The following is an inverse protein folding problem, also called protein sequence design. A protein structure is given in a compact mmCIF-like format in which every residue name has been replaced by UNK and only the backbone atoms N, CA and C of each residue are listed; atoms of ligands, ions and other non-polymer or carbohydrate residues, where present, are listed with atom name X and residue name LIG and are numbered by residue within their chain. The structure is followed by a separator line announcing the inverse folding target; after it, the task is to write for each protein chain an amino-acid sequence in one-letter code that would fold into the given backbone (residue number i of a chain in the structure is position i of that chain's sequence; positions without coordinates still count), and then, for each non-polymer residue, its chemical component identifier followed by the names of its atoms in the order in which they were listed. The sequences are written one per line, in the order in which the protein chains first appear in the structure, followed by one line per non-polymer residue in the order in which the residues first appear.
data_IF_071190205464
#
_entry.id   IF_071190205464
#
_cell.length_a   1.000
_cell.length_b   1.000
_cell.length_c   1.000
_cell.angle_alpha   90.00
_cell.angle_beta   90.00
_cell.angle_gamma   90.00
#
_symmetry.space_group_name_H-M   'P 1'
#
loop_
_entity.id
_entity.type
_entity.pdbx_description
1 polymer ?
#
# COMPACT_ATOMS: atom_id res chain seq x y z
N UNK A 1 -11.33 10.53 1.54
CA UNK A 1 -10.17 10.28 2.70
C UNK A 1 -11.29 9.65 4.05
N UNK A 2 -10.85 8.69 4.90
CA UNK A 2 -11.24 8.21 5.70
C UNK A 2 -11.50 8.77 6.87
N UNK A 3 -10.63 9.81 7.39
CA UNK A 3 -11.08 11.13 8.26
C UNK A 3 -11.27 12.19 7.68
N UNK A 4 -12.68 12.57 7.63
CA UNK A 4 -12.71 13.88 6.99
C UNK A 4 -12.23 15.32 7.89
N UNK A 5 -11.88 14.90 9.32
CA UNK A 5 -11.08 16.06 10.14
C UNK A 5 -10.07 15.27 10.72
N UNK A 6 -8.93 14.78 10.27
CA UNK A 6 -7.86 13.94 10.68
C UNK A 6 -6.98 15.19 11.51
N UNK A 7 -7.54 16.25 11.75
CA UNK A 7 -6.59 17.26 13.39
C UNK A 7 -7.47 16.98 14.17
N UNK A 8 -8.87 16.22 14.38
CA UNK A 8 -9.62 16.69 15.21
C UNK A 8 -9.14 14.64 16.18
N UNK A 9 -8.60 13.53 15.74
CA UNK A 9 -8.34 12.73 15.95
C UNK A 9 -6.90 12.61 17.13
N UNK A 10 -7.10 11.19 17.88
CA UNK A 10 -5.78 11.23 18.92
C UNK A 10 -4.62 11.38 17.90
N UNK A 11 -3.20 11.70 18.61
CA UNK A 11 -2.40 12.01 18.03
C UNK A 11 -1.63 10.50 17.78
N UNK A 12 -1.94 9.70 18.19
CA UNK A 12 -1.55 8.07 17.53
C UNK A 12 -2.08 7.94 16.39
N UNK A 13 -2.98 8.51 16.54
CA UNK A 13 -4.08 7.88 14.94
C UNK A 13 -3.73 8.78 13.97
N UNK A 14 -3.53 10.21 14.41
CA UNK A 14 -2.53 11.17 13.12
C UNK A 14 -1.13 10.86 12.84
N UNK A 15 -0.58 10.40 14.17
CA UNK A 15 1.00 9.81 13.28
C UNK A 15 0.41 8.14 12.36
N UNK A 16 -0.57 7.25 12.71
CA UNK A 16 -0.72 6.45 11.97
C UNK A 16 -1.10 6.53 10.42
N UNK A 17 -1.93 7.73 10.02
CA UNK A 17 -2.51 8.34 8.78
C UNK A 17 -0.92 8.68 8.06
N UNK A 18 -0.48 9.45 9.09
CA UNK A 18 0.80 10.38 8.05
C UNK A 18 2.18 9.48 7.64
N UNK A 19 2.21 8.44 8.25
CA UNK A 19 2.77 7.23 7.93
C UNK A 19 2.83 6.45 6.69
N UNK A 20 1.33 6.55 6.90
CA UNK A 20 0.14 5.66 5.49
C UNK A 20 0.49 6.38 4.36
N UNK A 21 0.52 7.81 4.12
CA UNK A 21 0.48 8.57 3.12
C UNK A 21 1.96 8.65 2.53
N UNK A 22 2.67 8.67 3.57
CA UNK A 22 4.09 9.10 4.07
C UNK A 22 5.05 8.02 3.04
N UNK A 23 4.53 6.70 3.73
CA UNK A 23 5.01 4.95 2.94
C UNK A 23 4.46 5.13 1.43
N UNK A 24 2.77 5.32 1.45
CA UNK A 24 2.26 4.93 0.20
C UNK A 24 3.31 6.14 -0.75
N UNK A 25 3.09 7.59 -0.52
CA UNK A 25 4.01 8.31 -1.30
C UNK A 25 5.71 8.14 -1.88
N UNK A 26 6.15 7.31 -0.85
CA UNK A 26 7.57 6.64 -1.18
C UNK A 26 7.70 5.74 -1.72
N UNK A 27 7.02 5.14 -1.54
CA UNK A 27 6.48 3.64 -2.37
C UNK A 27 6.34 3.56 -4.19
N UNK A 28 5.37 4.85 -4.02
CA UNK A 28 5.17 5.28 -5.80
C UNK A 28 6.18 5.87 -6.14
N UNK A 29 6.92 6.83 -6.02
CA UNK A 29 8.21 7.22 -6.33
C UNK A 29 9.47 6.45 -6.02
N UNK A 30 9.62 5.45 -5.42
CA UNK A 30 10.72 4.68 -5.68
C UNK A 30 10.05 3.60 -6.76
N UNK A 31 8.63 3.13 -7.15
CA UNK A 31 8.38 2.24 -7.97
C UNK A 31 8.90 2.80 -9.37
N UNK A 32 8.55 4.26 -9.36
CA UNK A 32 8.91 4.88 -10.95
C UNK A 32 10.17 5.13 -10.63
N UNK A 33 10.89 4.88 -9.95
CA UNK A 33 12.52 5.31 -10.24
C UNK A 33 12.98 3.76 -10.53
N UNK A 34 13.53 3.46 -12.24
CA UNK A 34 14.39 2.01 -12.86
C UNK A 34 15.49 2.14 -11.86
N UNK A 35 15.35 1.25 -11.03
CA UNK A 35 16.20 0.80 -10.60
C UNK A 35 17.47 0.52 -10.69
N UNK A 36 18.82 1.58 -9.66
CA UNK A 36 20.14 1.55 -10.48
C UNK A 36 20.12 -0.26 -10.37
N UNK A 37 20.98 -0.87 -11.88
CA UNK A 37 21.56 -2.24 -11.58
C UNK A 37 22.93 -2.09 -10.56
N UNK A 38 22.46 -2.19 -9.26
CA UNK A 38 23.19 -2.64 -8.61
C UNK A 38 23.66 -4.34 -8.71
N UNK A 39 25.52 -4.51 -8.80
CA UNK A 39 25.37 -6.26 -8.96
C UNK A 39 24.78 -6.80 -7.86
N UNK A 40 24.17 -7.54 -8.13
CA UNK A 40 23.44 -9.11 -6.97
C UNK A 40 24.34 -8.90 -6.00
N UNK A 41 23.86 -8.68 -4.53
CA UNK A 41 24.34 -8.80 -3.49
C UNK A 41 24.68 -7.39 -2.57
N UNK A 42 24.74 -6.53 -3.06
CA UNK A 42 24.85 -5.14 -2.47
C UNK A 42 23.65 -4.38 -2.32
N UNK A 43 23.51 -4.38 -0.72
CA UNK A 43 22.42 -3.55 0.13
C UNK A 43 22.37 -1.99 -0.31
N UNK A 44 21.85 -1.47 -1.41
CA UNK A 44 21.85 0.01 -1.45
C UNK A 44 20.74 0.60 -0.60
N UNK A 45 21.65 1.57 -0.07
CA UNK A 45 20.51 2.48 0.84
C UNK A 45 18.98 2.74 0.20
N UNK A 46 18.72 3.08 -1.23
CA UNK A 46 17.38 3.49 -1.63
C UNK A 46 16.42 1.81 -1.45
N UNK A 47 17.63 0.90 -1.76
CA UNK A 47 16.66 -0.63 -1.29
C UNK A 47 15.97 -0.71 0.09
N UNK A 48 17.20 -0.48 0.83
CA UNK A 48 16.28 -0.23 2.39
C UNK A 48 15.93 0.67 2.43
N UNK A 49 15.89 1.92 2.42
CA UNK A 49 14.57 2.65 2.51
C UNK A 49 13.10 2.00 1.99
N UNK A 50 12.88 1.29 0.69
CA UNK A 50 11.84 0.58 0.49
C UNK A 50 11.43 -0.19 1.09
N UNK A 51 12.17 -1.28 2.01
CA UNK A 51 12.62 -2.16 3.31
C UNK A 51 11.41 -1.13 3.72
N UNK A 52 11.90 -0.23 4.71
CA UNK A 52 11.64 0.17 6.08
C UNK A 52 10.10 1.06 5.68
N UNK A 53 10.08 1.56 4.32
CA UNK A 53 8.92 2.28 4.24
C UNK A 53 7.52 0.95 3.99
N UNK A 54 7.75 -0.13 3.71
CA UNK A 54 7.30 -1.27 3.66
C UNK A 54 6.56 -2.27 4.90
N UNK A 55 7.81 -2.30 5.82
CA UNK A 55 7.94 -3.28 6.97
C UNK A 55 7.28 -2.17 8.08
N UNK A 56 8.77 -1.46 8.55
CA UNK A 56 8.60 -0.18 9.98
C UNK A 56 6.84 0.44 9.47
N UNK A 57 7.13 1.32 8.12
CA UNK A 57 6.17 2.25 7.59
C UNK A 57 4.55 1.45 7.66
N UNK A 58 4.56 -0.01 7.47
CA UNK A 58 3.46 -0.89 7.49
C UNK A 58 3.06 -0.89 8.48
N UNK A 59 4.06 -1.09 9.76
CA UNK A 59 3.77 -1.37 11.08
C UNK A 59 2.63 -0.51 11.56
N UNK A 60 3.72 0.83 11.55
CA UNK A 60 2.92 2.37 12.24
C UNK A 60 2.12 2.41 11.41
N UNK A 61 1.28 1.86 10.14
CA UNK A 61 -0.40 2.03 9.75
C UNK A 61 -1.02 1.48 10.69
N UNK A 62 -0.56 -0.13 10.73
CA UNK A 62 -1.22 -1.27 11.27
C UNK A 62 -1.81 -0.87 13.12
N UNK A 63 -0.59 -0.56 13.53
CA UNK A 63 -0.22 -0.34 14.83
C UNK A 63 -1.13 1.30 15.55
N UNK A 64 -0.87 2.28 14.54
CA UNK A 64 -1.55 3.52 15.09
C UNK A 64 -2.21 3.87 14.80
N UNK A 65 -2.80 3.61 13.68
CA UNK A 65 -4.10 4.13 12.91
C UNK A 65 -5.44 3.78 13.29
N UNK A 66 -5.36 2.79 14.15
CA UNK A 66 -6.96 2.40 14.86
C UNK A 66 -8.11 1.86 13.39
N UNK A 67 -9.02 1.74 13.35
CA UNK A 67 -10.23 2.02 12.85
C UNK A 67 -10.34 2.74 11.51
N UNK A 68 -9.26 4.08 11.57
CA UNK A 68 -9.16 4.67 10.27
C UNK A 68 -8.15 4.20 9.69
N UNK A 69 -6.79 3.19 10.10
CA UNK A 69 -6.24 2.54 9.13
C UNK A 69 -6.10 1.01 8.38
N UNK A 70 -6.99 0.37 10.05
CA UNK A 70 -7.05 -1.05 9.81
C UNK A 70 -7.93 -2.13 8.54
N UNK A 71 -8.98 -1.04 7.69
CA UNK A 71 -9.72 -1.83 6.78
C UNK A 71 -10.21 -0.89 5.81
N UNK A 72 -9.94 -0.84 4.77
CA UNK A 72 -10.17 -0.52 3.34
C UNK A 72 -11.01 -1.32 2.43
N UNK A 73 -12.12 -1.08 1.41
CA UNK A 73 -12.07 -2.19 0.45
C UNK A 73 -11.41 -3.06 -0.33
N UNK A 74 -10.54 -2.57 -0.15
CA UNK A 74 -9.02 -3.48 -0.64
C UNK A 74 -8.59 -5.05 0.14
N UNK A 75 -8.87 -4.52 1.65
CA UNK A 75 -8.73 -5.90 2.48
C UNK A 75 -9.47 -6.39 2.27
N UNK A 76 -11.19 -5.99 2.17
CA UNK A 76 -12.08 -6.76 2.65
C UNK A 76 -11.81 -7.72 1.05
N UNK A 77 -12.03 -6.93 -0.06
CA UNK A 77 -11.14 -7.95 -1.41
C UNK A 77 -10.08 -8.81 -1.19
N UNK A 78 -9.11 -8.39 -0.61
CA UNK A 78 -8.26 -9.57 -0.56
C UNK A 78 -8.92 -10.73 0.25
N UNK A 79 -9.30 -10.57 1.75
CA UNK A 79 -10.01 -11.50 2.28
C UNK A 79 -10.98 -12.36 1.79
N UNK A 80 -11.82 -11.71 1.10
CA UNK A 80 -13.14 -12.81 0.59
C UNK A 80 -12.08 -13.20 -0.74
N UNK A 81 -10.71 -13.12 -1.13
CA UNK A 81 -10.00 -13.67 -1.90
C UNK A 81 -8.85 -15.14 -1.19
N UNK A 82 -8.79 -14.64 -0.22
CA UNK A 82 -7.77 -16.05 0.99
C UNK A 82 -9.08 -16.81 0.97
N UNK A 83 -10.47 -16.95 0.64
CA UNK A 83 -11.04 -18.00 0.85
C UNK A 83 -11.28 -19.06 -0.69
N UNK A 84 -10.95 -18.39 -2.03
CA UNK A 84 -10.70 -19.23 -3.12
C UNK A 84 -9.35 -19.64 -3.12
N UNK A 85 -9.78 -21.42 -3.46
CA UNK A 85 -8.42 -21.82 -3.69
C UNK A 85 -7.82 -21.77 -5.00
N UNK A 86 -8.36 -21.33 -6.20
CA UNK A 86 -7.51 -20.51 -7.19
C UNK A 86 -7.19 -19.53 -6.75
N UNK A 87 -6.54 -18.59 -5.78
CA UNK A 87 -5.85 -17.58 -5.21
C UNK A 87 -4.51 -17.98 -4.77
N UNK A 88 -4.47 -19.13 -3.74
CA UNK A 88 -4.17 -19.61 -2.93
C UNK A 88 -2.41 -19.29 -3.18
N UNK A 89 -2.05 -19.44 -4.66
CA UNK A 89 -1.01 -19.28 -4.79
C UNK A 89 -0.03 -17.45 -5.15
N UNK A 90 -1.02 -17.34 -5.08
CA UNK A 90 -0.81 -15.60 -4.74
C UNK A 90 -0.33 -14.88 -3.39
N UNK A 91 0.78 -14.29 -3.35
CA UNK A 91 1.13 -13.61 -1.99
C UNK A 91 0.31 -12.07 -1.66
N UNK A 92 0.73 -12.01 -0.70
CA UNK A 92 -0.84 -11.25 0.18
C UNK A 92 -0.93 -9.96 -0.55
N UNK A 93 0.35 -9.58 -0.84
CA UNK A 93 0.73 -8.29 -1.72
C UNK A 93 -0.16 -8.23 -2.88
N UNK A 94 0.39 -9.02 -3.52
CA UNK A 94 -0.56 -9.05 -4.72
C UNK A 94 -2.25 -9.05 -4.87
N UNK A 95 -2.92 -9.94 -3.43
CA UNK A 95 -3.91 -9.74 -3.38
C UNK A 95 -4.38 -8.71 -2.95
N UNK A 96 -3.95 -7.85 -2.10
CA UNK A 96 -3.85 -6.40 -1.42
C UNK A 96 -3.97 -5.31 -2.95
N UNK A 97 -3.00 -5.77 -3.59
CA UNK A 97 -2.84 -4.69 -4.84
C UNK A 97 -4.05 -4.84 -5.57
N UNK A 98 -4.74 -6.19 -6.25
CA UNK A 98 -6.25 -6.07 -7.08
C UNK A 98 -7.08 -5.62 -6.14
N UNK A 99 -7.22 -5.92 -4.93
CA UNK A 99 -7.92 -5.09 -3.89
C UNK A 99 -8.26 -3.63 -4.30
N UNK A 100 -7.21 -3.05 -4.26
CA UNK A 100 -6.58 -1.40 -4.41
C UNK A 100 -6.94 -1.07 -5.85
N UNK A 101 -6.97 -1.95 -7.00
CA UNK A 101 -8.20 -1.61 -8.57
C UNK A 101 -9.50 -1.41 -7.73
N UNK A 102 -9.45 -2.82 -7.37
CA UNK A 102 -11.46 -2.78 -6.71
C UNK A 102 -11.73 -1.39 -6.32
N UNK A 103 -10.63 -1.05 -4.97
CA UNK A 103 -11.40 -0.12 -4.44
C UNK A 103 -11.52 1.33 -5.37
N UNK A 104 -10.24 1.48 -6.13
CA UNK A 104 -10.12 2.69 -6.77
C UNK A 104 -11.47 2.82 -7.74
N UNK A 105 -11.96 1.78 -8.80
CA UNK A 105 -13.17 1.21 -9.59
C UNK A 105 -14.28 1.69 -8.77
N UNK A 106 -14.51 1.00 -7.44
CA UNK A 106 -16.05 1.40 -6.51
C UNK A 106 -15.88 2.70 -5.90
N UNK A 107 -14.53 3.63 -6.24
CA UNK A 107 -14.75 4.75 -5.36
C UNK A 107 -14.77 6.12 -6.87
N UNK A 108 -15.42 5.49 -7.80
CA UNK A 108 -15.16 6.13 -9.44
C UNK A 108 -13.54 6.83 -9.53
N UNK A 109 -13.12 6.52 -9.09
CA UNK A 109 -11.33 6.93 -9.38
C UNK A 109 -10.40 6.62 -10.61
N UNK A 110 -11.24 6.98 -11.87
CA UNK A 110 -10.64 6.37 -12.93
C UNK A 110 -9.58 6.80 -13.61
N UNK A 111 -8.90 7.68 -12.74
CA UNK A 111 -7.83 8.30 -13.44
C UNK A 111 -6.72 7.36 -12.71
N UNK A 112 -6.75 7.09 -11.23
CA UNK A 112 -6.22 6.76 -10.23
C UNK A 112 -6.10 5.22 -10.42
N UNK A 113 -7.24 4.42 -11.14
CA UNK A 113 -7.50 3.33 -10.83
C UNK A 113 -6.51 2.78 -12.67
N UNK A 114 -6.39 4.40 -13.85
CA UNK A 114 -5.55 3.82 -15.14
C UNK A 114 -4.12 3.91 -14.67
N UNK A 115 -3.68 4.50 -13.73
CA UNK A 115 -1.85 4.62 -13.31
C UNK A 115 -2.33 3.68 -12.62
N UNK A 116 -2.90 3.08 -11.88
CA UNK A 116 -2.23 1.57 -10.90
C UNK A 116 -2.15 0.69 -12.23
N UNK A 117 -3.05 0.33 -12.90
CA UNK A 117 -2.62 -0.82 -13.86
C UNK A 117 -1.70 -0.42 -14.71
N UNK A 118 -1.11 0.40 -14.95
CA UNK A 118 -0.18 0.30 -15.69
C UNK A 118 1.29 0.54 -15.06
N UNK A 119 1.08 1.06 -13.99
CA UNK A 119 2.28 0.39 -12.77
C UNK A 119 2.03 -1.57 -12.38
N UNK A 120 1.14 -1.65 -11.99
CA UNK A 120 0.90 -2.96 -12.18
C UNK A 120 1.85 -3.98 -13.57
N UNK A 121 1.36 -3.71 -14.31
CA UNK A 121 1.48 -4.52 -15.77
C UNK A 121 3.09 -4.97 -15.88
N UNK A 122 4.15 -4.40 -15.53
CA UNK A 122 5.20 -5.11 -15.60
C UNK A 122 6.03 -5.49 -14.69
N UNK A 123 5.06 -5.53 -13.16
CA UNK A 123 5.60 -6.62 -12.16
C UNK A 123 5.07 -7.66 -12.30
#
# INVERSE_FOLDING_TARGET
MLAPRPETLPLTVRLGLTARWRSATFCWRAAKRRSPTGSAGELSQPLLDVIDAIIAGGGMVGGLGERYTRVAAAHAVHNGLTVLPQTEKFLHGTKVAYGILVQSALLGQDEVLAQLVAAYRPL
#
